data_IF_639190573693
#
_entry.id   IF_639190573693
#
_cell.length_a   1.000
_cell.length_b   1.000
_cell.length_c   1.000
_cell.angle_alpha   90.00
_cell.angle_beta   90.00
_cell.angle_gamma   90.00
#
_symmetry.space_group_name_H-M   'P 1'
#
loop_
_entity.id
_entity.type
_entity.pdbx_description
1 polymer ?
#
# COMPACT_ATOMS: atom_id res chain seq x y z
N UNK A 1 -11.66 -1.52 -15.85
CA UNK A 1 -11.24 -1.53 -14.66
C UNK A 1 -10.50 -0.59 -14.01
N UNK A 2 -10.43 -0.28 -12.76
CA UNK A 2 -9.53 1.00 -12.04
C UNK A 2 -8.31 0.08 -12.06
N UNK A 3 -7.07 0.71 -12.19
CA UNK A 3 -6.14 0.96 -12.00
C UNK A 3 -5.47 1.52 -10.37
N UNK A 4 -5.75 2.56 -10.44
CA UNK A 4 -5.88 3.46 -9.25
C UNK A 4 -6.81 4.51 -9.49
N UNK A 5 -6.74 5.42 -8.06
CA UNK A 5 -7.85 6.57 -7.41
C UNK A 5 -7.15 7.70 -6.68
N UNK A 6 -6.84 8.69 -7.26
CA UNK A 6 -6.68 10.09 -6.45
C UNK A 6 -8.29 10.59 -6.60
N UNK A 7 -7.89 11.42 -5.20
CA UNK A 7 -9.05 12.79 -4.98
C UNK A 7 -8.27 13.48 -4.42
N UNK A 8 -8.19 14.13 -5.47
CA UNK A 8 -7.73 16.20 -5.35
C UNK A 8 -8.87 17.28 -4.73
N UNK A 9 -8.53 17.25 -3.39
CA UNK A 9 -9.92 18.56 -2.76
C UNK A 9 -8.94 19.92 -2.60
N UNK A 10 -9.67 20.69 -3.65
CA UNK A 10 -9.43 22.29 -3.25
C UNK A 10 -10.44 22.66 -2.64
N UNK A 11 -9.89 23.87 -1.84
CA UNK A 11 -10.22 24.55 -0.49
C UNK A 11 -11.55 25.13 -1.19
N UNK A 12 -12.86 25.07 -1.65
CA UNK A 12 -13.57 25.95 -1.79
C UNK A 12 -14.04 24.91 -3.51
N UNK A 13 -13.51 24.58 -3.86
CA UNK A 13 -13.96 23.77 -4.94
C UNK A 13 -14.57 22.50 -5.40
N UNK A 14 -14.66 21.77 -6.27
CA UNK A 14 -15.62 20.82 -6.29
C UNK A 14 -14.08 19.82 -6.55
N UNK A 15 -14.35 18.48 -5.94
CA UNK A 15 -13.03 17.53 -5.95
C UNK A 15 -12.73 16.86 -7.45
N UNK A 16 -11.76 17.03 -7.96
CA UNK A 16 -10.80 16.38 -9.06
C UNK A 16 -10.30 15.05 -8.38
N UNK A 17 -11.22 14.44 -9.59
CA UNK A 17 -11.31 12.76 -9.62
C UNK A 17 -10.42 12.45 -10.86
N UNK A 18 -9.14 11.80 -9.93
CA UNK A 18 -8.03 11.50 -10.86
C UNK A 18 -8.27 9.49 -11.04
N UNK A 19 -8.14 9.04 -12.00
CA UNK A 19 -8.73 7.42 -12.66
C UNK A 19 -7.97 7.33 -13.21
N UNK A 20 -6.69 6.05 -12.99
CA UNK A 20 -6.14 5.27 -14.38
C UNK A 20 -6.99 4.37 -14.27
N UNK A 21 -7.17 3.59 -15.48
CA UNK A 21 -8.11 2.75 -16.22
C UNK A 21 -7.48 1.73 -16.91
N UNK A 22 -7.73 0.48 -16.79
CA UNK A 22 -6.80 -0.50 -18.07
C UNK A 22 -7.08 -0.54 -19.36
N UNK A 23 -8.16 0.20 -19.63
CA UNK A 23 -8.80 0.03 -20.80
C UNK A 23 -9.11 1.85 -21.40
N UNK A 24 -9.36 2.25 -20.88
CA UNK A 24 -9.18 4.22 -21.20
C UNK A 24 -7.95 4.62 -21.05
N UNK A 25 -6.63 4.06 -19.57
CA UNK A 25 -5.86 4.99 -19.75
C UNK A 25 -6.07 5.77 -18.84
N UNK A 26 -5.37 7.07 -18.14
CA UNK A 26 -5.93 8.22 -17.65
C UNK A 26 -6.71 9.26 -18.13
N UNK A 27 -7.73 9.38 -17.18
CA UNK A 27 -8.85 10.59 -17.23
C UNK A 27 -8.63 11.20 -15.73
N UNK A 28 -9.31 12.55 -16.17
CA UNK A 28 -9.89 13.46 -14.93
C UNK A 28 -10.96 13.65 -15.06
N UNK A 29 -12.01 14.11 -13.80
CA UNK A 29 -13.22 14.72 -14.08
C UNK A 29 -13.64 15.70 -13.01
N UNK A 30 -14.51 16.57 -12.65
CA UNK A 30 -15.03 16.92 -11.43
C UNK A 30 -15.97 15.99 -11.11
N UNK A 31 -15.80 15.86 -9.64
CA UNK A 31 -16.95 14.84 -8.74
C UNK A 31 -17.27 16.20 -7.78
N UNK A 32 -18.82 15.62 -7.59
CA UNK A 32 -19.60 16.57 -5.97
C UNK A 32 -20.05 15.32 -5.61
N UNK A 33 -19.44 15.21 -4.20
CA UNK A 33 -19.67 13.67 -3.43
C UNK A 33 -21.22 14.17 -3.15
N UNK A 34 -21.80 13.27 -2.38
CA UNK A 34 -23.53 13.07 -2.17
C UNK A 34 -23.73 12.63 -1.21
N UNK A 35 -25.09 12.43 -0.50
CA UNK A 35 -25.59 11.86 0.25
C UNK A 35 -27.00 11.18 0.13
N UNK A 36 -27.59 10.82 0.69
CA UNK A 36 -29.14 10.86 0.87
C UNK A 36 -29.73 11.23 2.21
N UNK A 37 -31.05 12.02 1.75
CA UNK A 37 -32.05 12.74 2.65
C UNK A 37 -33.43 11.93 2.80
N UNK A 38 -33.92 11.80 3.96
CA UNK A 38 -35.55 11.88 4.00
C UNK A 38 -36.09 12.27 3.34
N UNK A 39 -36.82 11.79 2.02
CA UNK A 39 -37.68 12.85 1.54
C UNK A 39 -39.18 11.33 1.53
N UNK A 40 -40.03 11.70 1.36
CA UNK A 40 -41.66 10.85 1.02
C UNK A 40 -41.71 10.53 -0.49
N UNK A 41 -40.64 11.49 -1.29
CA UNK A 41 -41.14 11.58 -2.78
C UNK A 41 -39.85 10.84 -3.54
N UNK A 42 -39.25 10.32 -2.56
CA UNK A 42 -37.62 10.05 -2.98
C UNK A 42 -37.80 8.89 -3.36
N UNK A 43 -36.78 7.95 -4.70
CA UNK A 43 -36.82 7.11 -5.08
C UNK A 43 -36.22 5.73 -4.50
N UNK A 44 -35.28 6.14 -3.39
CA UNK A 44 -33.75 5.34 -2.78
C UNK A 44 -35.10 5.02 -1.58
N UNK A 45 -34.98 4.01 -0.87
CA UNK A 45 -34.96 3.42 0.39
C UNK A 45 -33.76 2.99 1.69
N UNK A 46 -34.29 3.69 2.22
CA UNK A 46 -33.08 3.00 3.77
C UNK A 46 -33.25 1.41 4.10
N UNK A 47 -32.52 1.11 4.99
CA UNK A 47 -32.94 -0.73 5.53
C UNK A 47 -33.95 -0.29 6.39
N UNK A 48 -34.19 0.46 7.21
CA UNK A 48 -35.85 0.62 7.32
C UNK A 48 -37.11 1.09 7.05
N UNK A 49 -37.33 0.91 5.75
CA UNK A 49 -37.64 1.47 4.54
C UNK A 49 -37.87 2.69 4.46
N UNK A 50 -37.83 3.85 5.10
CA UNK A 50 -37.74 5.04 4.97
C UNK A 50 -37.55 5.44 3.62
N UNK A 51 -38.11 6.49 2.63
CA UNK A 51 -37.81 6.57 1.36
C UNK A 51 -36.75 8.05 1.60
N UNK A 52 -36.04 7.99 0.38
CA UNK A 52 -35.30 8.85 0.47
C UNK A 52 -34.93 9.19 -1.03
N UNK A 53 -34.20 11.09 -0.65
CA UNK A 53 -33.43 11.22 -2.09
C UNK A 53 -32.50 12.04 -2.18
N UNK A 54 -31.21 11.77 -3.16
CA UNK A 54 -30.26 11.77 -3.78
C UNK A 54 -30.13 13.56 -3.26
N UNK A 55 -29.01 13.93 -2.63
CA UNK A 55 -28.33 15.54 -2.04
C UNK A 55 -27.29 15.61 -2.23
N UNK A 56 -26.95 16.65 -2.91
CA UNK A 56 -25.32 17.14 -2.82
C UNK A 56 -25.02 18.45 -1.67
N UNK A 57 -25.71 18.88 -0.97
CA UNK A 57 -25.76 19.46 0.17
C UNK A 57 -26.67 19.18 1.34
N UNK A 58 -26.24 19.20 2.43
CA UNK A 58 -26.66 19.05 3.58
C UNK A 58 -26.82 19.83 4.86
N UNK A 59 -27.46 19.99 5.51
CA UNK A 59 -27.05 20.97 6.98
C UNK A 59 -26.55 20.11 8.20
N UNK A 60 -26.04 20.63 9.01
CA UNK A 60 -25.79 19.81 10.37
C UNK A 60 -26.78 19.25 11.02
N UNK A 61 -27.71 20.22 11.02
CA UNK A 61 -28.64 19.83 11.80
C UNK A 61 -29.72 18.74 11.38
N UNK A 62 -29.79 18.79 9.94
CA UNK A 62 -30.31 17.00 9.72
C UNK A 62 -29.18 15.66 9.83
N UNK A 63 -27.92 16.60 9.27
CA UNK A 63 -27.04 15.56 10.09
C UNK A 63 -27.37 14.63 11.83
N UNK A 64 -27.31 15.51 12.37
CA UNK A 64 -27.82 15.38 14.11
C UNK A 64 -28.94 14.83 13.97
N UNK A 65 -30.09 15.15 13.60
CA UNK A 65 -31.34 14.58 13.94
C UNK A 65 -31.56 13.21 13.06
N UNK A 66 -30.40 12.42 12.45
CA UNK A 66 -30.79 11.51 11.54
C UNK A 66 -31.33 11.38 10.34
N UNK A 67 -31.26 12.50 9.86
CA UNK A 67 -32.10 12.73 8.48
C UNK A 67 -31.11 12.16 7.41
N UNK A 68 -30.08 12.29 7.44
CA UNK A 68 -28.94 12.24 6.43
C UNK A 68 -28.69 10.36 6.54
N UNK A 69 -28.06 10.09 5.28
CA UNK A 69 -27.69 8.78 5.04
C UNK A 69 -26.44 8.65 4.12
N UNK A 70 -25.50 7.81 4.81
CA UNK A 70 -24.33 7.51 3.32
C UNK A 70 -23.47 9.13 3.26
N UNK A 71 -23.06 9.96 4.35
CA UNK A 71 -22.69 10.95 4.53
C UNK A 71 -20.82 10.98 4.12
N UNK A 72 -20.40 10.03 5.05
CA UNK A 72 -19.52 9.11 6.04
C UNK A 72 -18.89 8.47 4.92
N UNK A 73 -19.34 7.92 3.89
CA UNK A 73 -18.53 7.08 2.89
C UNK A 73 -17.77 7.92 2.13
N UNK A 74 -16.16 7.23 2.68
CA UNK A 74 -15.40 7.70 1.76
C UNK A 74 -15.52 8.20 -0.08
N UNK A 75 -14.98 9.24 -0.33
CA UNK A 75 -15.25 9.64 -1.74
C UNK A 75 -14.61 8.72 -2.98
N UNK A 76 -13.33 8.10 -2.53
CA UNK A 76 -12.70 7.03 -3.42
C UNK A 76 -13.71 5.64 -3.81
N UNK A 77 -14.19 5.27 -2.36
CA UNK A 77 -15.15 4.37 -2.43
C UNK A 77 -16.18 4.27 -3.18
N UNK A 78 -17.56 5.80 -3.21
CA UNK A 78 -18.54 6.23 -3.90
C UNK A 78 -18.45 6.44 -5.38
N UNK A 79 -16.67 7.30 -5.48
CA UNK A 79 -16.49 7.24 -7.29
C UNK A 79 -16.50 5.97 -7.59
N UNK A 80 -15.51 4.67 -7.04
CA UNK A 80 -15.01 3.99 -7.64
C UNK A 80 -16.55 2.60 -7.91
N UNK A 81 -17.29 2.59 -6.65
CA UNK A 81 -19.15 2.16 -7.03
C UNK A 81 -20.05 2.56 -7.76
N UNK A 82 -19.78 4.09 -7.90
CA UNK A 82 -20.61 4.93 -9.25
C UNK A 82 -19.96 4.41 -10.17
N UNK A 83 -19.11 4.15 -10.76
CA UNK A 83 -18.21 4.18 -12.29
C UNK A 83 -17.91 2.47 -12.47
N UNK A 84 -17.94 1.58 -11.44
CA UNK A 84 -17.29 0.20 -12.08
C UNK A 84 -18.71 -0.51 -10.86
N UNK A 85 -19.53 -0.23 -10.32
CA UNK A 85 -20.21 -0.87 -9.25
C UNK A 85 -21.36 -2.28 -9.89
N UNK A 86 -21.15 -2.35 -11.38
CA UNK A 86 -21.49 -3.32 -12.40
C UNK A 86 -20.71 -4.42 -12.19
N UNK A 87 -19.40 -3.91 -12.16
CA UNK A 87 -17.76 -5.29 -12.48
C UNK A 87 -17.51 -5.34 -11.19
N UNK A 88 -16.97 -6.45 -11.08
CA UNK A 88 -15.55 -7.11 -10.34
C UNK A 88 -14.80 -7.48 -10.67
N UNK A 89 -14.70 -7.76 -12.09
CA UNK A 89 -13.63 -8.42 -12.90
C UNK A 89 -12.34 -8.24 -12.43
N UNK A 90 -11.18 -8.33 -12.30
CA UNK A 90 -9.94 -7.36 -12.08
C UNK A 90 -9.34 -6.94 -13.23
N UNK A 91 -8.57 -5.09 -13.29
CA UNK A 91 -8.00 -4.51 -14.10
C UNK A 91 -7.08 -5.61 -14.76
N UNK A 92 -6.65 -5.34 -16.30
CA UNK A 92 -5.66 -5.92 -16.78
C UNK A 92 -4.37 -4.95 -16.91
N UNK A 93 -3.09 -5.29 -17.16
CA UNK A 93 -1.85 -4.92 -17.50
C UNK A 93 -1.72 -4.07 -16.51
N UNK A 94 -1.19 -4.69 -14.94
CA UNK A 94 -1.07 -3.67 -13.98
C UNK A 94 0.80 -4.00 -14.22
N UNK A 95 1.77 -3.02 -13.58
CA UNK A 95 2.39 -3.56 -13.11
C UNK A 95 3.15 -3.04 -12.21
N UNK A 96 3.61 -4.08 -11.57
CA UNK A 96 4.21 -3.63 -10.24
C UNK A 96 5.54 -4.25 -10.02
N UNK A 97 5.83 -3.16 -9.59
CA UNK A 97 7.86 -2.41 -9.16
C UNK A 97 8.16 -3.09 -7.90
N UNK A 98 8.60 -4.43 -7.67
CA UNK A 98 9.12 -4.23 -6.88
C UNK A 98 10.55 -3.68 -6.38
N UNK A 99 10.80 -3.63 -5.08
CA UNK A 99 12.35 -2.80 -4.99
C UNK A 99 13.05 -3.13 -3.43
N UNK A 100 13.97 -2.53 -3.15
CA UNK A 100 15.04 -2.98 -2.65
C UNK A 100 16.34 -1.67 -2.25
N UNK A 101 16.24 -1.03 -1.37
CA UNK A 101 17.28 -0.25 -0.94
C UNK A 101 18.29 -0.44 0.19
N UNK A 102 19.85 -0.02 -0.68
CA UNK A 102 21.14 -0.11 0.29
C UNK A 102 21.41 1.16 0.39
N UNK A 103 21.59 1.54 1.78
CA UNK A 103 21.87 2.69 2.38
C UNK A 103 23.27 2.73 3.02
N UNK A 104 24.37 3.33 3.34
CA UNK A 104 25.58 3.25 4.00
C UNK A 104 24.91 3.51 5.60
N UNK A 105 26.02 2.90 6.41
CA UNK A 105 25.43 3.00 8.49
C UNK A 105 26.66 3.89 8.22
N UNK A 106 26.93 4.77 9.09
CA UNK A 106 27.56 5.41 9.33
C UNK A 106 27.95 5.69 11.13
N UNK A 107 27.27 5.15 11.79
CA UNK A 107 26.79 5.47 12.98
C UNK A 107 25.10 5.14 13.30
N UNK A 108 25.32 3.83 13.74
CA UNK A 108 23.66 3.20 14.42
C UNK A 108 23.14 2.97 12.97
N UNK A 109 21.50 2.56 13.15
CA UNK A 109 20.85 2.12 12.31
C UNK A 109 19.80 3.68 11.43
N UNK A 110 20.11 3.70 10.13
CA UNK A 110 19.78 4.84 9.08
C UNK A 110 17.92 4.86 9.56
N UNK A 111 18.10 6.21 9.65
CA UNK A 111 16.56 6.67 9.98
C UNK A 111 15.86 7.38 9.18
N UNK A 112 15.12 6.73 8.76
CA UNK A 112 14.16 6.65 7.07
C UNK A 112 13.58 8.69 7.30
N UNK A 113 13.07 8.69 8.06
CA UNK A 113 12.95 10.59 7.89
C UNK A 113 13.81 11.81 7.80
N UNK A 114 14.99 11.36 8.45
CA UNK A 114 16.00 12.04 8.25
C UNK A 114 17.10 11.67 6.59
N UNK A 115 17.18 10.61 6.43
CA UNK A 115 17.71 9.67 5.37
C UNK A 115 19.49 10.70 5.12
N UNK A 116 20.12 11.11 6.16
CA UNK A 116 21.04 11.93 6.17
C UNK A 116 22.38 10.86 5.09
N UNK A 117 22.25 9.13 5.16
CA UNK A 117 23.28 8.87 4.54
C UNK A 117 23.15 8.50 3.51
N UNK A 118 24.02 8.31 2.49
CA UNK A 118 24.08 7.94 1.02
C UNK A 118 23.10 7.09 0.72
N UNK A 119 22.44 6.36 0.00
CA UNK A 119 21.71 5.05 -1.07
C UNK A 119 23.21 4.67 -1.81
N UNK A 120 23.45 3.63 -1.26
CA UNK A 120 24.86 2.74 -2.22
C UNK A 120 24.14 1.66 -3.41
N UNK A 121 22.70 1.30 -3.36
CA UNK A 121 22.55 0.83 -4.51
C UNK A 121 21.01 0.54 -4.42
N UNK A 122 19.81 0.34 -5.58
CA UNK A 122 18.96 0.20 -5.77
C UNK A 122 18.32 -1.03 -6.45
N UNK A 123 17.66 -2.35 -6.23
CA UNK A 123 17.79 -3.23 -6.71
C UNK A 123 16.03 -3.41 -7.04
N UNK A 124 15.43 -3.09 -7.97
CA UNK A 124 13.70 -3.46 -8.47
C UNK A 124 13.98 -4.46 -9.44
N UNK A 125 12.36 -4.72 -9.73
CA UNK A 125 12.62 -5.94 -10.37
C UNK A 125 10.78 -5.17 -11.41
N UNK A 126 10.75 -5.39 -12.42
CA UNK A 126 9.92 -4.94 -13.53
C UNK A 126 8.93 -6.44 -13.52
N UNK A 127 7.59 -6.24 -13.61
CA UNK A 127 6.62 -7.82 -13.33
C UNK A 127 6.14 -7.25 -15.11
N UNK A 128 5.99 -6.05 -15.62
CA UNK A 128 6.07 -6.21 -17.16
C UNK A 128 7.20 -6.95 -18.30
N UNK A 129 8.14 -6.87 -17.93
CA UNK A 129 9.54 -7.01 -18.83
C UNK A 129 10.21 -7.96 -17.96
N UNK A 130 9.73 -8.00 -16.64
CA UNK A 130 10.57 -9.36 -16.09
C UNK A 130 11.79 -8.99 -15.57
N UNK A 131 12.20 -7.81 -15.79
CA UNK A 131 13.76 -7.85 -15.75
C UNK A 131 13.98 -7.56 -13.93
N UNK A 132 15.13 -7.60 -13.96
CA UNK A 132 15.98 -7.43 -12.90
C UNK A 132 16.56 -6.23 -12.95
N UNK A 133 17.09 -5.33 -12.13
CA UNK A 133 17.72 -3.83 -12.01
C UNK A 133 18.33 -3.67 -11.06
N UNK A 134 19.63 -3.36 -10.84
CA UNK A 134 20.82 -2.82 -9.87
C UNK A 134 21.26 -1.14 -10.59
N UNK A 135 20.81 -0.65 -9.40
CA UNK A 135 21.28 0.47 -9.67
C UNK A 135 22.72 0.89 -8.24
N UNK A 136 23.92 0.98 -8.76
CA UNK A 136 25.00 1.09 -7.70
C UNK A 136 25.84 2.13 -7.39
N UNK A 137 26.63 2.60 -6.57
CA UNK A 137 27.08 4.09 -6.15
C UNK A 137 28.38 2.88 -6.55
N UNK A 138 28.97 3.44 -7.43
CA UNK A 138 30.63 2.85 -7.77
C UNK A 138 31.50 3.24 -8.88
N UNK A 139 32.06 4.57 -7.59
CA UNK A 139 32.93 5.75 -8.01
C UNK A 139 34.04 4.89 -8.72
N UNK A 140 34.31 3.93 -8.20
CA UNK A 140 35.60 3.07 -8.25
C UNK A 140 36.13 2.17 -9.56
N UNK A 141 34.18 2.08 -10.16
CA UNK A 141 34.00 1.22 -11.47
C UNK A 141 34.57 -0.61 -11.22
N UNK A 142 34.02 -1.13 -9.92
CA UNK A 142 34.53 -2.15 -9.79
C UNK A 142 33.46 -3.07 -10.01
N UNK A 143 32.73 -3.05 -10.22
CA UNK A 143 31.45 -3.66 -10.35
C UNK A 143 31.39 -4.70 -11.53
N UNK A 144 31.16 -5.72 -11.75
CA UNK A 144 31.32 -6.50 -13.14
C UNK A 144 30.08 -6.88 -13.92
N UNK A 145 29.93 -7.19 -15.07
CA UNK A 145 28.41 -7.24 -15.76
C UNK A 145 27.65 -8.36 -15.22
N UNK A 146 26.20 -8.37 -15.15
CA UNK A 146 25.45 -8.72 -14.25
C UNK A 146 26.04 -10.56 -15.70
N UNK A 147 25.84 -11.63 -15.05
CA UNK A 147 25.87 -12.98 -15.38
C UNK A 147 24.82 -13.85 -16.21
N UNK A 148 23.66 -12.87 -15.44
CA UNK A 148 21.97 -13.54 -16.49
C UNK A 148 21.74 -12.69 -16.99
N UNK A 149 21.19 -13.13 -18.08
CA UNK A 149 20.24 -11.92 -19.08
C UNK A 149 19.32 -11.40 -18.54
N UNK A 150 18.79 -11.72 -17.45
CA UNK A 150 17.40 -11.25 -16.68
C UNK A 150 17.93 -10.15 -15.76
N UNK A 151 19.42 -9.91 -15.52
CA UNK A 151 20.05 -8.82 -14.50
C UNK A 151 20.39 -7.68 -15.59
N UNK A 152 20.27 -6.63 -15.36
CA UNK A 152 21.10 -5.46 -15.94
C UNK A 152 21.63 -4.91 -14.52
N UNK A 153 22.89 -4.27 -14.44
CA UNK A 153 23.62 -3.54 -13.74
C UNK A 153 23.68 -2.26 -14.29
N UNK A 154 23.50 -1.12 -13.50
CA UNK A 154 24.29 0.10 -14.04
C UNK A 154 24.87 0.70 -12.88
N UNK A 155 26.62 1.10 -12.88
CA UNK A 155 27.11 1.74 -11.86
C UNK A 155 27.35 3.70 -12.13
N UNK A 156 27.35 4.04 -10.83
CA UNK A 156 27.31 5.35 -11.31
C UNK A 156 28.60 5.98 -10.20
N UNK A 157 29.09 7.05 -10.67
CA UNK A 157 30.09 7.75 -9.64
C UNK A 157 29.88 8.35 -8.57
N UNK A 158 28.68 9.09 -8.74
CA UNK A 158 28.07 9.90 -7.75
C UNK A 158 26.21 9.07 -7.08
N UNK A 159 25.86 9.73 -6.22
CA UNK A 159 24.68 9.43 -6.04
C UNK A 159 23.69 9.89 -6.60
N UNK A 160 24.12 11.29 -6.86
CA UNK A 160 23.32 11.66 -7.63
C UNK A 160 22.65 11.60 -8.73
N UNK A 161 23.66 10.88 -9.57
CA UNK A 161 23.43 10.20 -11.13
C UNK A 161 22.57 8.79 -10.81
N UNK A 162 22.96 7.90 -9.77
CA UNK A 162 22.49 6.89 -9.31
C UNK A 162 20.45 6.93 -8.89
N UNK A 163 20.31 8.51 -7.97
CA UNK A 163 18.90 8.78 -7.82
C UNK A 163 18.31 9.59 -8.99
N UNK A 164 18.92 10.36 -9.74
CA UNK A 164 18.70 10.72 -11.22
C UNK A 164 18.25 9.06 -12.28
N UNK A 165 18.89 8.45 -12.57
CA UNK A 165 18.76 7.35 -13.29
C UNK A 165 17.39 6.05 -12.60
N UNK A 166 17.45 6.35 -11.44
CA UNK A 166 16.52 5.71 -10.70
C UNK A 166 15.08 6.15 -11.05
N UNK A 167 15.01 7.59 -11.24
CA UNK A 167 13.57 8.16 -11.17
C UNK A 167 13.28 8.32 -13.05
N UNK A 168 14.32 8.00 -13.76
CA UNK A 168 14.12 7.60 -15.22
C UNK A 168 13.57 6.60 -15.45
N UNK A 169 14.04 5.18 -14.78
CA UNK A 169 13.78 3.80 -15.07
C UNK A 169 12.26 3.72 -14.01
N UNK A 170 12.15 4.44 -13.24
CA UNK A 170 10.55 4.34 -12.30
C UNK A 170 9.67 5.34 -13.79
N UNK A 171 10.20 6.27 -14.08
CA UNK A 171 9.20 6.82 -15.47
C UNK A 171 9.09 6.12 -16.33
N UNK A 172 10.02 4.91 -16.37
CA UNK A 172 10.03 4.10 -17.91
C UNK A 172 8.98 3.20 -17.72
N UNK A 173 9.24 2.22 -16.13
CA UNK A 173 8.05 1.53 -15.60
C UNK A 173 6.88 1.74 -15.55
N UNK A 174 6.84 2.94 -15.19
CA UNK A 174 5.01 3.16 -14.84
C UNK A 174 4.91 2.79 -13.80
N UNK A 175 4.71 2.29 -12.63
CA UNK A 175 4.35 1.57 -12.11
C UNK A 175 3.06 1.84 -11.34
N UNK A 176 1.74 1.22 -11.54
CA UNK A 176 0.68 1.16 -10.83
C UNK A 176 0.77 0.42 -9.41
N UNK A 177 1.37 -0.28 -8.78
CA UNK A 177 1.79 -1.02 -7.86
C UNK A 177 3.41 -0.46 -7.38
N UNK A 178 3.70 -0.30 -6.71
CA UNK A 178 5.21 -0.49 -5.73
C UNK A 178 5.34 -1.35 -4.42
N UNK A 179 5.59 -2.06 -4.35
CA UNK A 179 5.95 -3.33 -3.00
C UNK A 179 7.54 -3.31 -2.94
N UNK A 180 7.59 -4.13 -1.80
CA UNK A 180 8.40 -3.91 -1.24
C UNK A 180 8.47 -5.12 0.23
N UNK A 181 9.82 -5.53 0.51
CA UNK A 181 10.26 -5.91 2.23
C UNK A 181 10.13 -4.70 3.30
N UNK A 182 8.99 -4.38 4.21
CA UNK A 182 9.12 -3.56 4.92
C UNK A 182 9.21 -2.13 4.22
N UNK A 183 8.61 -1.46 3.00
CA UNK A 183 8.86 -0.62 2.03
C UNK A 183 8.09 0.54 2.78
N UNK A 184 6.93 0.25 3.38
CA UNK A 184 6.20 1.76 3.56
C UNK A 184 7.13 2.07 4.64
N UNK A 185 7.87 1.74 5.74
CA UNK A 185 8.82 1.87 6.71
C UNK A 185 9.89 2.19 6.79
N UNK A 186 10.56 2.08 5.52
CA UNK A 186 11.94 2.38 5.30
C UNK A 186 12.37 2.76 4.02
N UNK A 187 12.31 1.73 2.86
CA UNK A 187 12.67 2.21 1.65
C UNK A 187 12.13 3.36 0.90
N UNK A 188 10.65 3.64 1.03
CA UNK A 188 9.74 4.64 0.41
C UNK A 188 10.27 6.18 1.35
N UNK A 189 10.09 5.60 2.65
CA UNK A 189 10.40 6.99 2.96
C UNK A 189 12.11 7.55 2.72
N UNK A 190 12.60 6.78 2.82
CA UNK A 190 14.53 7.26 3.01
C UNK A 190 14.66 7.06 1.56
N UNK A 191 14.42 7.02 0.60
CA UNK A 191 14.60 7.15 -0.65
C UNK A 191 14.07 8.41 -1.03
N UNK A 192 12.67 8.64 -0.67
CA UNK A 192 11.93 9.64 -0.87
C UNK A 192 12.52 11.09 0.01
N UNK A 193 12.61 10.83 1.11
CA UNK A 193 13.66 12.17 1.58
C UNK A 193 15.41 11.75 1.17
N UNK A 194 15.80 10.82 1.06
CA UNK A 194 17.33 11.35 0.35
C UNK A 194 17.34 12.25 -1.11
N UNK A 195 16.17 11.64 -1.82
CA UNK A 195 16.22 12.80 -2.77
C UNK A 195 15.70 14.10 -2.87
N UNK A 196 14.77 14.41 -1.60
CA UNK A 196 15.31 15.65 -1.04
C UNK A 196 16.02 16.51 -1.07
N UNK A 197 16.86 15.94 -0.49
CA UNK A 197 18.46 16.29 0.16
C UNK A 197 18.99 16.54 -0.97
N UNK A 198 19.19 15.18 -1.74
CA UNK A 198 20.22 15.60 -2.92
C UNK A 198 19.80 16.13 -4.08
N UNK A 199 18.21 16.37 -4.83
CA UNK A 199 17.96 16.05 -6.10
C UNK A 199 16.39 17.68 -5.50
N UNK A 200 16.25 17.52 -4.57
CA UNK A 200 15.16 18.46 -4.01
C UNK A 200 13.51 17.84 -3.86
N UNK A 201 12.80 18.90 -3.64
CA UNK A 201 11.41 18.40 -3.45
C UNK A 201 10.92 17.97 -4.77
N UNK A 202 11.11 18.89 -5.47
CA UNK A 202 10.37 18.75 -6.98
C UNK A 202 10.64 17.53 -8.00
N UNK A 203 11.86 17.09 -7.70
CA UNK A 203 12.56 15.91 -8.30
C UNK A 203 11.98 14.99 -7.27
N UNK A 204 11.95 15.06 -6.51
CA UNK A 204 11.17 13.82 -5.44
C UNK A 204 9.88 13.42 -5.62
N UNK A 205 9.04 14.45 -5.55
CA UNK A 205 7.54 14.24 -6.06
C UNK A 205 7.54 13.68 -7.73
N UNK A 206 8.71 13.48 -8.39
CA UNK A 206 8.05 12.59 -9.75
C UNK A 206 7.76 11.26 -9.12
N UNK A 207 8.15 11.11 -8.31
CA UNK A 207 7.64 9.62 -8.12
C UNK A 207 5.78 9.09 -8.21
N UNK A 208 5.04 10.34 -7.94
CA UNK A 208 3.66 10.53 -8.47
C UNK A 208 3.30 10.86 -10.14
N UNK A 209 2.59 10.51 -10.47
CA UNK A 209 2.52 10.81 -11.80
C UNK A 209 1.74 12.71 -12.13
N UNK A 210 1.52 12.50 -11.07
CA UNK A 210 0.69 14.37 -10.63
C UNK A 210 1.36 15.16 -9.95
N UNK A 211 2.44 14.95 -9.46
CA UNK A 211 3.52 15.44 -9.12
C UNK A 211 3.72 15.84 -7.23
N UNK A 212 2.65 14.40 -6.39
CA UNK A 212 2.03 14.64 -5.27
C UNK A 212 2.24 13.59 -4.34
N UNK A 213 3.36 13.81 -3.35
CA UNK A 213 3.26 12.48 -2.42
C UNK A 213 3.25 13.65 -1.34
N UNK A 214 2.86 12.65 -0.32
CA UNK A 214 2.32 13.32 1.05
C UNK A 214 2.64 12.45 2.18
N UNK A 215 3.05 12.94 2.94
CA UNK A 215 3.73 11.67 4.58
C UNK A 215 1.81 11.48 5.04
N UNK A 216 1.52 10.32 5.61
CA UNK A 216 0.32 10.24 6.29
C UNK A 216 1.06 10.04 7.69
N UNK A 217 0.80 10.67 8.76
CA UNK A 217 1.12 10.68 10.09
C UNK A 217 0.36 9.47 10.18
N UNK A 218 -1.01 9.31 10.42
CA UNK A 218 -1.43 8.40 10.94
C UNK A 218 -1.20 7.19 10.82
N UNK A 219 -0.72 6.65 9.34
CA UNK A 219 -0.62 5.46 8.81
C UNK A 219 0.77 5.18 9.05
N UNK A 220 1.47 6.00 9.22
CA UNK A 220 2.82 6.09 9.22
C UNK A 220 3.79 5.98 7.82
N UNK A 221 3.10 6.11 6.69
CA UNK A 221 4.04 5.83 5.31
C UNK A 221 3.37 6.93 4.48
N UNK A 222 4.30 7.22 3.09
CA UNK A 222 3.83 8.24 2.13
C UNK A 222 2.83 7.44 1.36
N UNK A 223 2.23 8.81 0.89
CA UNK A 223 0.88 8.36 0.15
C UNK A 223 1.16 8.90 -1.42
N UNK A 224 1.56 8.44 -2.24
CA UNK A 224 2.08 8.65 -3.88
C UNK A 224 0.74 8.92 -4.93
N UNK A 225 0.25 9.53 -5.16
CA UNK A 225 -1.12 9.59 -5.74
C UNK A 225 -0.70 9.49 -7.21
N UNK A 226 -1.43 8.10 -7.16
CA UNK A 226 -1.69 7.96 -8.27
C UNK A 226 -0.86 6.58 -8.46
N UNK A 227 0.03 6.10 -7.28
CA UNK A 227 0.66 4.68 -7.47
C UNK A 227 0.29 4.29 -6.24
N UNK A 228 -0.18 3.22 -6.21
CA UNK A 228 -0.44 2.38 -5.01
C UNK A 228 1.18 1.49 -3.95
N UNK A 229 1.29 1.94 -2.96
CA UNK A 229 2.23 0.97 -2.55
C UNK A 229 1.30 -0.24 -1.45
N UNK A 230 1.90 -0.98 -1.63
CA UNK A 230 1.61 -2.60 -1.42
C UNK A 230 2.71 -2.85 -0.21
N UNK A 231 3.13 -2.88 0.59
CA UNK A 231 4.22 -3.22 1.86
C UNK A 231 4.19 -4.88 1.63
N UNK A 232 4.93 -5.39 1.58
CA UNK A 232 4.22 -7.20 1.22
C UNK A 232 4.72 -7.69 2.83
N UNK A 233 5.92 -7.38 3.69
CA UNK A 233 5.45 -8.14 4.90
C UNK A 233 4.14 -7.92 5.46
N UNK A 234 3.30 -6.69 5.29
CA UNK A 234 1.46 -6.53 5.50
C UNK A 234 1.06 -6.73 5.55
N UNK A 235 1.16 -7.58 3.81
CA UNK A 235 0.48 -8.16 3.06
C UNK A 235 0.96 -9.69 3.55
N UNK A 236 1.77 -9.71 3.89
CA UNK A 236 2.28 -11.74 4.43
C UNK A 236 1.25 -11.42 6.12
N UNK A 237 1.49 -10.82 6.79
CA UNK A 237 1.25 -10.62 8.17
C UNK A 237 -0.71 -10.48 7.75
N UNK A 238 -1.46 -10.16 7.25
CA UNK A 238 -2.41 -9.98 7.29
C UNK A 238 -3.65 -10.99 6.32
N UNK A 239 -2.76 -11.70 4.86
CA UNK A 239 -3.07 -13.11 4.69
C UNK A 239 -3.03 -14.14 5.00
N UNK A 240 -2.11 -14.23 5.85
CA UNK A 240 -1.57 -15.83 6.10
C UNK A 240 -2.20 -16.01 7.85
N UNK A 241 -2.53 -17.17 7.77
CA UNK A 241 -3.41 -17.60 8.92
C UNK A 241 -2.38 -18.11 10.50
N UNK A 242 -1.11 -18.17 9.32
CA UNK A 242 -0.32 -18.70 10.41
C UNK A 242 0.93 -17.77 10.91
N UNK A 243 1.16 -17.46 12.49
CA UNK A 243 1.90 -17.08 12.96
C UNK A 243 3.18 -17.65 12.71
N UNK A 244 4.44 -16.81 12.19
CA UNK A 244 5.79 -17.13 12.16
C UNK A 244 6.63 -16.82 13.25
N UNK A 245 7.90 -17.57 13.51
CA UNK A 245 8.47 -17.29 14.96
C UNK A 245 9.53 -15.85 14.47
N UNK A 246 9.99 -15.70 12.97
CA UNK A 246 10.03 -14.61 12.47
C UNK A 246 9.81 -14.03 11.20
N UNK A 247 9.43 -12.41 11.33
CA UNK A 247 8.74 -11.85 10.04
C UNK A 247 10.52 -10.98 9.08
N UNK A 248 10.86 -11.38 9.45
CA UNK A 248 12.58 -10.92 8.75
C UNK A 248 12.64 -11.44 7.17
N UNK A 249 12.80 -10.89 6.04
CA UNK A 249 12.59 -11.92 4.57
C UNK A 249 13.64 -12.71 4.80
N UNK A 250 14.78 -12.94 4.96
CA UNK A 250 15.36 -14.35 5.20
C UNK A 250 14.30 -15.71 5.57
N UNK A 251 13.79 -15.32 6.67
CA UNK A 251 12.95 -16.17 7.80
C UNK A 251 12.09 -16.95 6.82
N UNK A 252 10.92 -15.93 6.30
CA UNK A 252 10.24 -16.11 5.36
C UNK A 252 10.10 -16.51 4.36
N UNK A 253 11.79 -16.22 3.30
CA UNK A 253 11.76 -16.83 1.96
C UNK A 253 12.19 -18.17 1.90
N UNK A 254 12.66 -18.64 3.70
CA UNK A 254 13.65 -19.78 3.34
C UNK A 254 11.98 -21.32 3.62
N UNK A 255 11.65 -20.49 4.65
CA UNK A 255 9.70 -21.21 4.76
C UNK A 255 9.24 -21.38 3.48
N UNK A 256 9.20 -19.99 3.11
CA UNK A 256 7.70 -19.91 1.86
C UNK A 256 8.55 -20.41 0.89
N UNK A 257 9.49 -20.15 0.28
CA UNK A 257 10.44 -20.46 -1.42
C UNK A 257 11.68 -21.03 -1.24
N UNK A 258 12.01 -21.42 0.40
CA UNK A 258 13.36 -22.22 0.32
C UNK A 258 14.21 -21.19 -0.20
N UNK A 259 14.46 -19.93 -0.26
CA UNK A 259 15.49 -18.72 -0.64
C UNK A 259 15.96 -18.75 0.77
N UNK A 260 16.92 -17.97 0.48
CA UNK A 260 17.82 -17.21 1.71
C UNK A 260 18.84 -16.13 1.29
N UNK A 261 18.71 -14.85 2.16
CA UNK A 261 19.85 -14.05 1.54
C UNK A 261 21.04 -14.74 1.61
N UNK A 262 21.97 -13.81 0.96
CA UNK A 262 23.45 -14.11 0.72
C UNK A 262 23.85 -13.98 2.55
N UNK A 263 24.80 -15.27 2.78
CA UNK A 263 25.53 -14.82 4.27
C UNK A 263 26.62 -13.92 3.67
N UNK A 264 27.21 -13.34 4.54
CA UNK A 264 28.37 -12.55 4.58
C UNK A 264 29.07 -12.38 5.67
N UNK A 265 30.11 -12.19 5.77
CA UNK A 265 31.25 -12.14 7.22
C UNK A 265 31.01 -10.21 7.49
N UNK A 266 30.99 -9.62 8.57
CA UNK A 266 31.48 -8.39 8.60
C UNK A 266 30.04 -7.54 8.90
N UNK A 267 30.10 -6.17 8.67
CA UNK A 267 28.84 -5.06 8.07
C UNK A 267 28.47 -5.46 6.60
N UNK A 268 27.17 -4.83 6.66
CA UNK A 268 27.22 -4.53 5.23
C UNK A 268 28.13 -3.37 4.30
N UNK A 269 28.12 -2.81 5.40
CA UNK A 269 29.28 -2.13 4.94
C UNK A 269 30.86 -2.12 4.68
N UNK A 270 31.17 -3.20 5.34
CA UNK A 270 32.43 -3.82 4.47
C UNK A 270 32.19 -5.11 3.72
N UNK A 271 30.86 -5.29 3.81
CA UNK A 271 30.85 -6.05 2.02
C UNK A 271 31.09 -5.40 0.97
N UNK A 272 30.15 -3.72 0.91
CA UNK A 272 30.13 -3.03 0.09
C UNK A 272 31.66 -2.11 -0.50
N UNK A 273 32.62 -2.35 0.57
CA UNK A 273 33.69 -1.65 0.29
C UNK A 273 34.79 -3.03 0.08
N UNK A 274 34.59 -4.15 1.10
CA UNK A 274 35.20 -5.23 0.63
C UNK A 274 34.96 -6.53 -0.73
N UNK A 275 33.97 -6.26 -0.90
CA UNK A 275 33.23 -7.27 -2.70
C UNK A 275 32.26 -6.65 -2.89
N UNK A 276 32.22 -5.32 -3.71
CA UNK A 276 31.20 -5.08 -4.26
C UNK A 276 30.13 -5.65 -5.22
N UNK A 277 30.88 -6.69 -5.72
CA UNK A 277 29.82 -7.32 -6.65
C UNK A 277 29.05 -8.17 -5.82
N UNK A 278 29.33 -8.92 -4.74
CA UNK A 278 28.89 -10.11 -4.08
C UNK A 278 27.54 -8.80 -3.33
N UNK A 279 27.76 -7.92 -2.42
CA UNK A 279 27.16 -7.02 -2.55
C UNK A 279 25.76 -6.24 -3.19
N UNK A 280 25.79 -6.17 -4.63
CA UNK A 280 25.25 -6.12 -5.59
C UNK A 280 23.90 -7.13 -5.99
N UNK A 281 24.58 -8.16 -5.54
CA UNK A 281 23.94 -9.94 -5.69
C UNK A 281 23.00 -10.07 -4.45
N UNK A 282 23.62 -9.55 -2.97
CA UNK A 282 23.22 -9.51 -2.06
C UNK A 282 21.65 -8.92 -2.08
N UNK A 283 21.57 -7.53 -2.77
CA UNK A 283 20.66 -6.76 -2.84
C UNK A 283 19.33 -6.92 -3.68
N UNK A 284 20.29 -7.03 -5.01
CA UNK A 284 19.45 -7.89 -6.03
C UNK A 284 18.30 -9.17 -5.41
N UNK A 285 18.89 -10.21 -4.21
CA UNK A 285 18.61 -11.08 -4.09
C UNK A 285 17.63 -10.67 -2.99
N UNK A 286 17.04 -10.11 -2.46
CA UNK A 286 16.08 -9.09 -1.44
C UNK A 286 15.01 -9.38 -2.35
N UNK A 287 15.24 -8.48 -3.41
CA UNK A 287 13.95 -8.48 -4.68
C UNK A 287 13.95 -9.73 -5.10
N UNK A 288 14.55 -10.86 -5.64
CA UNK A 288 14.07 -11.73 -5.84
C UNK A 288 13.46 -12.75 -4.94
N UNK A 289 13.75 -12.53 -3.54
CA UNK A 289 13.11 -13.39 -2.85
C UNK A 289 11.16 -13.07 -2.10
N UNK A 290 11.53 -11.17 -2.50
CA UNK A 290 9.81 -10.98 -2.50
C UNK A 290 9.33 -11.51 -3.91
N UNK A 291 9.90 -11.02 -5.08
CA UNK A 291 8.59 -11.58 -6.42
C UNK A 291 8.47 -12.74 -5.93
N UNK A 292 9.81 -14.09 -6.14
CA UNK A 292 9.32 -15.49 -5.36
C UNK A 292 8.31 -15.82 -4.75
N UNK A 293 8.23 -14.74 -3.57
CA UNK A 293 7.01 -14.75 -2.61
C UNK A 293 5.69 -14.90 -3.02
N UNK A 294 6.02 -13.71 -3.82
CA UNK A 294 4.25 -13.05 -4.99
C UNK A 294 4.15 -14.06 -5.73
N UNK A 295 5.03 -14.74 -6.74
CA UNK A 295 4.61 -15.58 -7.97
C UNK A 295 4.37 -16.64 -7.07
N UNK A 296 4.64 -17.07 -5.40
CA UNK A 296 3.68 -18.31 -5.05
C UNK A 296 2.54 -17.83 -4.34
N UNK A 297 2.94 -17.40 -3.72
CA UNK A 297 1.52 -16.88 -2.63
C UNK A 297 0.16 -15.57 -3.29
N UNK A 298 0.69 -14.73 -4.37
CA UNK A 298 0.10 -14.43 -5.29
C UNK A 298 -0.85 -13.19 -4.41
N UNK A 299 -0.32 -12.76 -3.77
CA UNK A 299 -0.80 -11.42 -2.48
C UNK A 299 -1.15 -10.36 -3.31
N UNK A 300 -0.17 -9.97 -4.39
CA UNK A 300 -0.58 -8.45 -5.01
C UNK A 300 -2.08 -8.96 -6.19
N UNK A 301 -1.98 -10.13 -6.13
CA UNK A 301 -3.68 -10.68 -7.65
C UNK A 301 -4.47 -10.49 -6.62
N UNK A 302 -4.31 -11.47 -5.24
CA UNK A 302 -5.50 -11.25 -3.97
C UNK A 302 -5.88 -10.35 -3.98
N UNK A 303 -4.97 -9.23 -3.40
CA UNK A 303 -5.53 -7.80 -2.87
C UNK A 303 -6.20 -6.77 -4.12
N UNK A 304 -5.55 -7.04 -5.77
CA UNK A 304 -6.44 -6.61 -6.72
C UNK A 304 -7.98 -7.17 -7.00
N UNK A 305 -7.83 -8.45 -6.93
CA UNK A 305 -9.21 -8.98 -6.63
C UNK A 305 -10.07 -8.94 -5.32
N UNK A 306 -9.64 -8.53 -4.53
CA UNK A 306 -10.40 -8.16 -3.20
C UNK A 306 -10.78 -7.03 -3.45
N UNK A 307 -10.56 -5.73 -3.77
CA UNK A 307 -9.94 -4.33 -3.66
C UNK A 307 -11.50 -4.43 -5.15
N UNK A 308 -11.27 -4.80 -6.36
CA UNK A 308 -12.05 -4.49 -7.18
C UNK A 308 -13.62 -5.31 -6.92
N UNK A 309 -13.92 -6.40 -6.29
CA UNK A 309 -14.58 -7.02 -5.48
C UNK A 309 -15.97 -6.11 -4.58
N UNK A 310 -14.73 -5.02 -3.71
CA UNK A 310 -15.08 -4.42 -2.81
C UNK A 310 -15.48 -3.13 -3.29
N UNK A 311 -14.36 -2.66 -4.35
CA UNK A 311 -14.75 -0.84 -5.01
C UNK A 311 -13.91 -0.12 -4.44
N UNK A 312 -12.63 -0.32 -4.08
CA UNK A 312 -11.86 0.67 -2.75
C UNK A 312 -10.56 0.22 -3.32
N UNK A 313 -9.91 1.73 -2.73
CA UNK A 313 -8.52 1.63 -3.14
C UNK A 313 -7.71 0.51 -2.91
N UNK A 314 -6.64 0.23 -3.28
CA UNK A 314 -5.69 -1.08 -2.96
C UNK A 314 -5.32 -1.22 -1.93
N UNK A 315 -4.87 0.06 -1.43
CA UNK A 315 -4.16 0.51 -0.05
C UNK A 315 -5.20 0.38 1.03
N UNK A 316 -6.31 0.69 1.14
CA UNK A 316 -7.40 0.43 1.90
C UNK A 316 -7.54 -1.02 1.89
N UNK A 317 -7.18 -2.17 1.33
CA UNK A 317 -7.31 -3.53 1.60
C UNK A 317 -6.66 -4.10 3.37
N UNK A 318 -5.79 -3.10 3.62
CA UNK A 318 -5.55 -3.49 5.41
C UNK A 318 -6.22 -3.23 6.35
N UNK A 319 -7.67 -2.86 5.76
CA UNK A 319 -8.45 -2.70 6.99
C UNK A 319 -10.00 -3.41 6.52
N UNK A 320 -10.02 -4.38 6.86
CA UNK A 320 -10.96 -5.31 7.07
C UNK A 320 -12.60 -4.33 6.68
N UNK A 321 -12.53 -3.20 8.10
CA UNK A 321 -13.87 -2.44 7.91
C UNK A 321 -14.50 -1.54 6.69
N UNK A 322 -12.92 -1.27 5.85
CA UNK A 322 -12.97 -0.75 4.65
C UNK A 322 -13.66 -1.70 3.22
N UNK A 323 -12.97 -2.63 3.15
CA UNK A 323 -13.75 -4.09 2.32
C UNK A 323 -14.47 -4.13 2.11
N UNK A 324 -14.77 -4.54 3.65
CA UNK A 324 -16.81 -5.05 4.29
C UNK A 324 -17.27 -3.95 3.73
N UNK A 325 -17.22 -2.32 4.12
CA UNK A 325 -17.87 -1.60 4.12
C UNK A 325 -18.14 -1.48 2.49
N UNK A 326 -17.49 -1.28 1.67
CA UNK A 326 -16.88 -1.77 0.46
C UNK A 326 -17.80 -2.50 -0.20
N UNK A 327 -17.93 -3.87 0.13
CA UNK A 327 -18.47 -5.02 -0.38
C UNK A 327 -20.15 -4.45 0.07
N UNK A 328 -20.53 -3.84 1.13
CA UNK A 328 -21.98 -4.01 1.63
C UNK A 328 -22.17 -2.86 0.74
N UNK A 329 -21.96 -1.83 0.52
CA UNK A 329 -22.72 -1.10 -0.20
C UNK A 329 -22.47 -1.17 -1.76
N UNK A 330 -22.04 -1.49 -2.44
CA UNK A 330 -21.56 -2.41 -4.05
C UNK A 330 -22.94 -2.79 -4.08
N UNK A 331 -23.46 -3.82 -2.78
CA UNK A 331 -24.67 -4.62 -3.09
C UNK A 331 -25.46 -3.91 -2.70
N UNK A 332 -25.67 -3.00 -2.00
CA UNK A 332 -26.81 -2.25 -1.52
C UNK A 332 -27.06 -1.57 -2.60
N UNK A 333 -26.70 -0.81 -3.47
CA UNK A 333 -26.71 0.22 -4.62
C UNK A 333 -27.06 -0.73 -5.34
N UNK A 334 -26.57 -1.92 -5.89
CA UNK A 334 -27.46 -3.04 -7.01
C UNK A 334 -29.03 -3.85 -6.98
N UNK A 335 -29.61 -2.89 -5.46
CA UNK A 335 -30.39 -2.98 -4.80
C UNK A 335 -31.25 -2.15 -4.64
N UNK A 336 -31.34 -0.71 -4.82
CA UNK A 336 -31.30 0.58 -4.58
C UNK A 336 -31.56 1.07 -2.98
N UNK A 337 -30.87 -0.01 -2.38
CA UNK A 337 -31.05 0.73 -0.84
C UNK A 337 -29.66 1.33 -0.38
N UNK A 338 -29.82 2.57 0.60
CA UNK A 338 -28.96 2.69 1.01
C UNK A 338 -28.73 2.75 2.45
N UNK A 339 -27.41 2.37 2.91
CA UNK A 339 -27.03 2.61 4.03
C UNK A 339 -27.13 3.68 5.17
N UNK A 340 -27.29 3.17 6.65
CA UNK A 340 -27.46 4.68 7.73
C UNK A 340 -25.78 5.12 7.58
N UNK A 341 -25.69 6.02 8.26
CA UNK A 341 -24.30 6.50 8.48
C UNK A 341 -23.72 5.75 9.81
N UNK A 342 -22.71 5.81 9.87
CA UNK A 342 -21.75 4.65 10.84
C UNK A 342 -22.11 5.56 12.50
N UNK A 343 -22.29 5.20 13.58
CA UNK A 343 -22.71 5.76 14.54
C UNK A 343 -21.43 6.94 15.02
N UNK A 344 -21.54 7.76 15.53
CA UNK A 344 -20.69 8.72 15.97
C UNK A 344 -19.75 8.15 17.16
N UNK A 345 -18.36 8.08 17.13
CA UNK A 345 -17.33 7.53 18.15
C UNK A 345 -18.11 8.98 19.57
N UNK A 346 -18.00 8.27 20.62
CA UNK A 346 -18.32 8.44 21.73
C UNK A 346 -16.77 9.67 22.19
N UNK A 347 -16.85 10.84 22.01
CA UNK A 347 -16.20 11.91 22.41
C UNK A 347 -15.87 11.58 24.13
N UNK A 348 -14.47 11.30 24.47
CA UNK A 348 -14.31 11.21 26.05
C UNK A 348 -13.70 9.40 26.33
N UNK A 349 -13.63 9.73 27.37
CA UNK A 349 -13.04 8.82 28.25
C UNK A 349 -14.74 7.84 28.70
N UNK A 350 -15.55 7.37 27.62
CA UNK A 350 -16.48 6.50 27.82
C UNK A 350 -15.97 5.15 27.99
N UNK A 351 -15.99 4.76 28.88
CA UNK A 351 -15.85 3.68 28.95
C UNK A 351 -16.67 2.60 28.76
N UNK A 352 -16.15 1.71 27.36
CA UNK A 352 -16.57 1.35 26.25
C UNK A 352 -17.58 -0.02 27.40
N UNK A 353 -18.60 0.58 27.36
CA UNK A 353 -19.25 -1.26 27.69
C UNK A 353 -18.39 -2.75 27.48
N UNK A 354 -17.23 -3.11 28.22
CA UNK A 354 -16.62 -3.80 27.47
C UNK A 354 -17.67 -4.95 27.29
N UNK A 355 -17.98 -5.62 25.97
CA UNK A 355 -18.20 -6.76 25.86
C UNK A 355 -17.63 -7.77 26.83
N UNK A 356 -18.53 -8.62 28.18
CA UNK A 356 -18.21 -9.67 28.63
C UNK A 356 -17.15 -10.69 27.88
N UNK A 357 -16.08 -10.73 27.82
CA UNK A 357 -15.60 -11.70 27.23
C UNK A 357 -15.68 -12.48 27.66
N UNK A 358 -14.99 -13.91 26.80
CA UNK A 358 -15.85 -15.22 27.41
C UNK A 358 -15.44 -15.19 28.49
N UNK A 359 -15.69 -16.46 29.57
CA UNK A 359 -15.61 -16.87 30.65
C UNK A 359 -14.07 -17.40 31.37
N UNK A 360 -13.65 -16.58 31.98
CA UNK A 360 -12.22 -16.93 32.30
C UNK A 360 -12.25 -16.68 33.83
N UNK A 361 -12.29 -18.75 34.47
CA UNK A 361 -12.18 -18.86 35.67
C UNK A 361 -10.71 -19.01 35.89
N UNK A 362 -10.13 -18.01 37.35
CA UNK A 362 -9.06 -18.14 37.95
C UNK A 362 -8.39 -19.47 37.98
N UNK A 363 -7.24 -19.83 37.70
CA UNK A 363 -6.22 -21.31 37.35
C UNK A 363 -6.45 -21.64 38.61
N UNK A 364 -6.88 -22.83 39.10
CA UNK A 364 -6.74 -23.82 40.48
C UNK A 364 -5.03 -23.81 40.40
N UNK A 365 -4.64 -23.79 41.14
CA UNK A 365 -2.71 -24.12 41.72
C UNK A 365 -2.56 -25.83 41.57
N UNK A 366 -2.34 -26.09 40.77
CA UNK A 366 -1.22 -28.00 41.45
C UNK A 366 -0.76 -28.30 39.71
N UNK A 367 -0.79 -29.44 40.16
CA UNK A 367 -0.79 -31.17 39.37
C UNK A 367 -2.07 -31.47 39.21
N UNK A 368 -2.79 -31.41 37.72
CA UNK A 368 -4.23 -31.55 36.92
C UNK A 368 -3.58 -33.03 36.48
N UNK A 369 -4.70 -34.07 36.34
CA UNK A 369 -4.26 -35.39 35.77
C UNK A 369 -5.55 -35.37 34.72
N UNK A 370 -5.91 -35.41 33.74
CA UNK A 370 -7.01 -35.76 32.49
C UNK A 370 -7.13 -34.70 32.24
N UNK A 371 -6.94 -33.49 31.85
CA UNK A 371 -6.32 -32.15 31.11
C UNK A 371 -7.47 -32.51 29.60
N UNK A 372 -8.57 -31.98 29.09
CA UNK A 372 -8.95 -32.21 27.93
C UNK A 372 -8.90 -30.26 27.71
N UNK A 373 -8.53 -30.36 26.36
CA UNK A 373 -8.35 -28.84 25.78
C UNK A 373 -9.50 -28.93 25.09
N UNK A 374 -10.50 -28.26 24.46
CA UNK A 374 -11.56 -28.14 24.10
C UNK A 374 -11.50 -27.24 23.24
N UNK A 375 -11.28 -26.46 21.88
CA UNK A 375 -11.23 -24.86 21.35
C UNK A 375 -12.81 -24.96 20.34
#
# INVERSE_FOLDING_TARGET
MYQNIYIQREKGQRATVHLWDDKKGYYSFPYKNYAYKKDNGGMYVSLSGQKLKKVARWEDEDLKAGKIFESDVPMETRVLIDTYGDSDEPSEGICTMYFDIEVEVTDGFPEPMKAENKITSIALYDSITKQHTALVLDPDSLVNPPKDSDTNIESFYSEEELLQRFYQKYQEIRPSIITGWNSDRFDIPYLYNRTVRVLGFQFANSLSPLGKVRYNDRQERYKIAGVSSLDYIRLYKNFTFKEQASYRLDAIGEVEVGMKKIEYEGSLMDLYTDDINKFVEYNIRDVKIVVALDEKLKMIELVRGLSHMCHIPYEEIYFSSRYLEGAILTHLRKIEVVAPNKPPRPKGDIEYEKFSGAYVKDPKAGRHEWIFDLD
#
